data_IF_906363152248
#
_entry.id   IF_906363152248
#
_cell.length_a   1.000
_cell.length_b   1.000
_cell.length_c   1.000
_cell.angle_alpha   90.00
_cell.angle_beta   90.00
_cell.angle_gamma   90.00
#
_symmetry.space_group_name_H-M   'P 1'
#
loop_
_entity.id
_entity.type
_entity.pdbx_description
1 polymer ?
#
# COMPACT_ATOMS: atom_id res chain seq x y z
N UNK A 1 19.31 15.40 16.81
CA UNK A 1 19.31 14.33 15.78
C UNK A 1 18.22 13.72 15.91
N UNK A 2 16.99 13.85 15.19
CA UNK A 2 15.63 12.95 15.47
C UNK A 2 16.08 11.56 14.83
N UNK A 3 15.36 10.77 15.45
CA UNK A 3 15.62 9.37 14.82
C UNK A 3 13.85 9.04 14.45
N UNK A 4 14.01 8.41 12.74
CA UNK A 4 13.07 7.69 11.87
C UNK A 4 12.28 6.65 12.20
N UNK A 5 11.41 6.30 12.47
CA UNK A 5 10.96 5.16 12.83
C UNK A 5 11.07 4.25 11.61
N UNK A 6 11.72 3.25 12.19
CA UNK A 6 12.78 2.09 11.05
C UNK A 6 11.28 1.31 10.21
N UNK A 7 10.28 1.54 10.38
CA UNK A 7 8.95 0.91 9.27
C UNK A 7 8.73 2.30 8.33
N UNK A 8 9.37 3.88 8.72
CA UNK A 8 9.82 4.52 7.64
C UNK A 8 10.62 4.95 6.66
N UNK A 9 11.91 4.10 6.79
CA UNK A 9 13.13 3.86 6.60
C UNK A 9 12.90 2.97 5.66
N UNK A 10 12.55 1.38 6.06
CA UNK A 10 11.76 0.71 5.37
C UNK A 10 10.62 0.97 3.97
N UNK A 11 9.95 1.35 3.86
CA UNK A 11 9.49 2.07 3.03
C UNK A 11 9.68 2.96 2.19
N UNK A 12 10.48 3.56 2.37
CA UNK A 12 11.39 4.93 1.40
C UNK A 12 12.11 3.58 0.52
N UNK A 13 12.72 2.45 1.75
CA UNK A 13 14.24 1.88 0.86
C UNK A 13 13.53 0.98 -0.14
N UNK A 14 12.04 0.88 0.07
CA UNK A 14 11.19 -0.48 -0.69
C UNK A 14 10.64 0.36 -2.08
N UNK A 15 10.53 1.75 -2.01
CA UNK A 15 9.90 2.31 -2.88
C UNK A 15 11.06 2.71 -3.85
N UNK A 16 12.56 3.34 -3.44
CA UNK A 16 13.13 3.15 -4.26
C UNK A 16 13.85 1.87 -4.81
N UNK A 17 13.87 0.78 -4.27
CA UNK A 17 13.83 -0.51 -5.45
C UNK A 17 13.19 -0.69 -5.97
N UNK A 18 11.94 -0.59 -5.81
CA UNK A 18 11.09 -0.45 -6.84
C UNK A 18 11.45 0.26 -8.48
N UNK A 19 12.01 1.79 -7.90
CA UNK A 19 12.11 2.39 -9.07
C UNK A 19 13.37 1.50 -9.53
N UNK A 20 14.28 1.23 -8.91
CA UNK A 20 14.96 0.88 -9.82
C UNK A 20 15.17 -0.81 -10.38
N UNK A 21 14.58 -1.59 -9.74
CA UNK A 21 14.05 -2.53 -10.70
C UNK A 21 13.29 -2.27 -11.92
N UNK A 22 12.03 -1.42 -11.87
CA UNK A 22 11.50 -1.06 -12.83
C UNK A 22 12.51 -1.04 -14.39
N UNK A 23 13.31 0.42 -13.70
CA UNK A 23 14.52 0.81 -15.14
C UNK A 23 15.14 -0.58 -15.26
N UNK A 24 15.19 -1.50 -14.85
CA UNK A 24 16.37 -2.79 -15.04
C UNK A 24 15.57 -3.65 -15.48
N UNK A 25 14.61 -4.05 -15.09
CA UNK A 25 13.79 -5.16 -15.60
C UNK A 25 12.64 -4.83 -16.94
N UNK A 26 12.28 -3.52 -16.67
CA UNK A 26 11.73 -3.10 -17.81
C UNK A 26 11.55 -3.57 -19.40
N UNK A 27 12.70 -3.20 -19.77
CA UNK A 27 13.62 -3.55 -20.77
C UNK A 27 13.04 -5.24 -21.35
N UNK A 28 13.32 -6.11 -20.08
CA UNK A 28 12.64 -7.57 -20.66
C UNK A 28 11.74 -7.65 -20.32
N UNK A 29 10.64 -6.54 -19.97
CA UNK A 29 8.94 -6.79 -20.00
C UNK A 29 8.22 -7.37 -19.33
N UNK A 30 9.42 -6.86 -17.72
CA UNK A 30 9.27 -7.37 -16.73
C UNK A 30 7.93 -5.54 -15.86
N UNK A 31 6.95 -5.65 -15.34
CA UNK A 31 6.54 -4.48 -14.55
C UNK A 31 6.79 -4.90 -12.99
N UNK A 32 6.88 -4.15 -12.98
CA UNK A 32 7.46 -4.17 -11.07
C UNK A 32 6.49 -2.60 -10.45
N UNK A 33 5.74 -2.89 -9.61
CA UNK A 33 5.03 -1.91 -8.85
C UNK A 33 4.88 -2.16 -7.47
N UNK A 34 4.59 -1.47 -6.64
CA UNK A 34 4.34 -2.00 -5.21
C UNK A 34 2.96 -1.06 -4.81
N UNK A 35 2.43 -2.02 -3.92
CA UNK A 35 0.99 -1.64 -3.18
C UNK A 35 0.79 -1.44 -2.01
N UNK A 36 0.47 -0.31 -1.86
CA UNK A 36 0.52 0.29 0.30
C UNK A 36 -1.05 0.64 -0.08
N UNK A 37 -1.56 -0.65 0.97
CA UNK A 37 -2.60 -0.78 1.57
C UNK A 37 -2.77 0.92 2.87
N UNK A 38 -3.96 0.88 3.13
CA UNK A 38 -4.70 1.24 4.30
C UNK A 38 -4.29 0.93 5.42
N UNK A 39 -5.15 1.17 6.37
CA UNK A 39 -5.29 0.30 7.79
C UNK A 39 -5.62 -1.05 7.45
N UNK A 40 -5.29 -2.27 7.70
CA UNK A 40 -6.09 -3.22 7.40
C UNK A 40 -6.14 -3.99 8.47
N UNK A 41 -7.33 -4.57 8.90
CA UNK A 41 -7.80 -5.40 10.07
C UNK A 41 -7.09 -7.00 9.58
N UNK A 42 -5.85 -6.84 10.17
CA UNK A 42 -4.75 -8.41 10.51
C UNK A 42 -5.25 -9.18 11.37
N UNK A 43 -5.02 -10.16 11.92
CA UNK A 43 -4.59 -10.92 12.88
C UNK A 43 -3.24 -10.07 13.77
N UNK A 44 -2.53 -9.11 13.54
CA UNK A 44 -1.36 -8.24 13.83
C UNK A 44 -2.04 -7.49 15.03
N UNK A 45 -3.14 -6.89 14.01
CA UNK A 45 -3.91 -5.52 14.56
C UNK A 45 -4.90 -6.44 15.45
N UNK A 46 -5.65 -7.44 15.99
CA UNK A 46 -5.48 -8.09 16.99
C UNK A 46 -5.17 -8.05 18.45
N UNK A 47 -3.91 -7.78 18.12
CA UNK A 47 -3.03 -7.62 19.42
C UNK A 47 -2.88 -6.82 20.37
N UNK A 48 -3.24 -5.23 19.46
CA UNK A 48 -3.30 -4.23 20.24
C UNK A 48 -4.63 -4.06 21.16
N UNK A 49 -4.43 -3.66 22.37
CA UNK A 49 -5.77 -3.31 23.19
C UNK A 49 -6.57 -1.96 22.71
N UNK A 50 -6.30 -1.26 22.18
CA UNK A 50 -7.40 -0.29 21.70
C UNK A 50 -7.53 -0.55 20.39
N UNK A 51 -7.43 -1.35 19.48
CA UNK A 51 -7.81 -2.21 18.58
C UNK A 51 -9.27 -1.65 18.13
N UNK A 52 -10.20 -1.25 18.86
CA UNK A 52 -12.12 -0.73 17.88
C UNK A 52 -11.38 0.70 17.85
N UNK A 53 -11.05 1.42 18.98
CA UNK A 53 -10.73 2.75 18.51
C UNK A 53 -9.61 3.09 17.49
N UNK A 54 -8.54 2.09 16.97
CA UNK A 54 -8.01 2.30 16.05
C UNK A 54 -8.73 2.08 15.18
N UNK A 55 -9.44 1.41 14.20
CA UNK A 55 -10.18 0.91 13.33
C UNK A 55 -11.35 1.81 13.01
N UNK A 56 -12.15 2.73 14.51
CA UNK A 56 -13.46 3.52 14.13
C UNK A 56 -12.46 4.55 13.56
N UNK A 57 -11.03 5.27 14.22
CA UNK A 57 -10.59 6.17 13.99
C UNK A 57 -9.91 6.13 12.50
N UNK A 58 -9.65 5.12 11.82
CA UNK A 58 -9.29 4.63 10.39
C UNK A 58 -10.50 4.68 9.77
N UNK A 59 -11.76 4.69 9.67
CA UNK A 59 -12.60 4.66 8.91
C UNK A 59 -13.21 5.61 9.19
N UNK A 60 -12.95 6.79 10.15
CA UNK A 60 -13.68 7.76 9.82
C UNK A 60 -12.64 8.77 8.69
N UNK A 61 -11.39 8.51 9.30
CA UNK A 61 -10.49 9.69 8.40
C UNK A 61 -10.73 9.24 6.87
N UNK A 62 -11.17 7.68 6.73
CA UNK A 62 -11.18 7.14 5.20
C UNK A 62 -12.54 7.69 4.48
N UNK A 63 -12.43 8.06 3.43
CA UNK A 63 -13.61 9.14 2.61
C UNK A 63 -14.38 7.97 1.94
N UNK A 64 -14.30 6.60 1.47
CA UNK A 64 -15.28 5.38 1.49
C UNK A 64 -15.77 4.62 2.73
N UNK A 65 -15.38 4.88 3.67
CA UNK A 65 -15.90 4.97 5.01
C UNK A 65 -15.35 3.22 5.58
N UNK A 66 -14.61 2.65 5.07
CA UNK A 66 -14.44 1.24 5.49
C UNK A 66 -13.14 1.37 4.97
N UNK A 67 -12.68 0.08 6.16
CA UNK A 67 -11.12 -0.35 6.01
C UNK A 67 -10.53 -1.17 4.37
N UNK A 68 -9.87 -1.06 4.03
CA UNK A 68 -8.86 -1.47 3.25
C UNK A 68 -9.03 -3.21 3.23
N UNK A 69 -9.66 -4.19 2.69
CA UNK A 69 -9.43 -5.45 3.13
C UNK A 69 -8.37 -6.36 2.36
N UNK A 70 -7.73 -7.45 2.93
CA UNK A 70 -6.74 -8.46 2.24
C UNK A 70 -7.22 -8.58 0.67
N UNK A 71 -8.52 -8.40 0.21
CA UNK A 71 -9.48 -9.17 -0.80
C UNK A 71 -8.96 -7.93 -1.66
N UNK A 72 -9.30 -6.51 -0.97
CA UNK A 72 -9.09 -5.15 -1.83
C UNK A 72 -7.59 -5.22 -2.48
N UNK A 73 -6.68 -5.70 -1.49
CA UNK A 73 -5.28 -5.66 -2.04
C UNK A 73 -4.68 -6.71 -3.36
N UNK A 74 -5.69 -8.06 -2.82
CA UNK A 74 -5.36 -9.09 -3.83
C UNK A 74 -6.54 -9.21 -4.84
N UNK A 75 -7.08 -7.75 -4.73
CA UNK A 75 -8.08 -7.77 -6.34
C UNK A 75 -7.02 -6.79 -7.23
N UNK A 76 -6.23 -5.81 -6.31
CA UNK A 76 -5.82 -4.90 -6.97
C UNK A 76 -4.34 -5.96 -7.78
N UNK A 77 -3.56 -6.52 -7.17
CA UNK A 77 -2.51 -7.57 -7.69
C UNK A 77 -3.08 -8.18 -8.84
N UNK A 78 -4.51 -8.65 -8.62
CA UNK A 78 -5.00 -9.15 -9.95
C UNK A 78 -4.86 -8.08 -11.32
N UNK A 79 -5.73 -6.88 -11.19
CA UNK A 79 -5.81 -6.03 -12.02
C UNK A 79 -4.39 -5.59 -12.68
N UNK A 80 -3.20 -5.50 -11.83
CA UNK A 80 -2.21 -4.76 -11.76
C UNK A 80 -1.13 -6.42 -13.05
N UNK A 81 -1.53 -7.62 -12.89
CA UNK A 81 -1.23 -8.66 -13.77
C UNK A 81 -2.03 -8.74 -15.19
N UNK A 82 -3.37 -7.85 -15.32
CA UNK A 82 -3.40 -7.92 -16.37
C UNK A 82 -3.45 -7.19 -17.35
N UNK A 83 -3.45 -7.52 -18.99
CA UNK A 83 -3.19 -6.80 -20.01
C UNK A 83 -3.22 -5.13 -20.20
N UNK A 84 -4.43 -5.07 -19.01
CA UNK A 84 -4.73 -3.52 -19.37
C UNK A 84 -3.97 -2.75 -18.50
N UNK A 85 -3.14 -3.30 -17.61
CA UNK A 85 -2.49 -2.74 -16.65
C UNK A 85 -0.69 -2.62 -17.26
N UNK A 86 -0.72 -3.23 -19.10
CA UNK A 86 1.11 -3.10 -19.46
C UNK A 86 1.45 -1.89 -18.93
N UNK A 87 1.40 -0.68 -19.24
CA UNK A 87 2.04 0.65 -18.88
C UNK A 87 2.37 1.33 -17.58
N UNK A 88 1.56 0.22 -17.11
CA UNK A 88 1.83 0.90 -15.67
C UNK A 88 3.26 0.03 -14.91
N UNK A 89 4.48 1.03 -14.33
CA UNK A 89 5.58 0.78 -13.95
C UNK A 89 6.53 2.10 -13.17
N UNK A 90 6.75 1.03 -12.29
CA UNK A 90 7.82 1.88 -11.71
C UNK A 90 6.90 2.56 -10.39
N UNK A 91 5.53 2.09 -9.83
CA UNK A 91 4.66 3.21 -9.64
C UNK A 91 4.08 2.10 -8.05
N UNK A 92 4.03 3.28 -6.89
CA UNK A 92 3.12 2.88 -5.86
C UNK A 92 1.71 3.24 -6.18
N UNK A 93 0.62 2.10 -5.71
CA UNK A 93 -0.39 2.43 -5.78
C UNK A 93 -1.14 2.48 -4.66
N UNK A 94 -2.07 3.04 -4.19
CA UNK A 94 -2.21 3.44 -2.85
C UNK A 94 -3.86 3.14 -2.99
N UNK A 95 -4.30 1.34 -2.30
CA UNK A 95 -4.93 0.97 -2.33
C UNK A 95 -5.88 1.12 -0.58
N UNK A 96 -6.04 2.35 -0.56
CA UNK A 96 -7.03 3.20 1.16
C UNK A 96 -7.87 3.52 1.22
N UNK A 97 -8.99 3.84 0.34
CA UNK A 97 -10.30 4.10 0.28
C UNK A 97 -10.19 5.83 0.29
N UNK A 98 -8.86 6.40 -0.25
CA UNK A 98 -8.55 7.86 -0.01
C UNK A 98 -8.02 8.59 1.35
N UNK A 99 -8.12 6.85 2.53
CA UNK A 99 -7.09 7.60 3.20
C UNK A 99 -5.89 8.70 3.31
N UNK A 100 -4.73 8.51 2.76
CA UNK A 100 -3.95 9.11 2.67
C UNK A 100 -4.31 10.62 1.94
N UNK A 101 -5.42 11.10 1.09
CA UNK A 101 -6.14 12.34 0.78
C UNK A 101 -6.47 12.77 1.88
N UNK A 102 -7.29 12.61 2.88
CA UNK A 102 -7.79 12.74 3.78
C UNK A 102 -6.87 13.55 4.75
N UNK A 103 -6.70 14.94 4.93
CA UNK A 103 -5.32 15.65 5.59
C UNK A 103 -5.48 15.47 7.20
#
# INVERSE_FOLDING_TARGET
>A
LEVLPVGVILAAALESLVRHLAVELGPRGITVNTISAGVVDTDALKKFPNRDELIRASMERTPLGRMTTPEDVADVVMLLCSKRADMIHGQVILVDGGYAIHG
#
